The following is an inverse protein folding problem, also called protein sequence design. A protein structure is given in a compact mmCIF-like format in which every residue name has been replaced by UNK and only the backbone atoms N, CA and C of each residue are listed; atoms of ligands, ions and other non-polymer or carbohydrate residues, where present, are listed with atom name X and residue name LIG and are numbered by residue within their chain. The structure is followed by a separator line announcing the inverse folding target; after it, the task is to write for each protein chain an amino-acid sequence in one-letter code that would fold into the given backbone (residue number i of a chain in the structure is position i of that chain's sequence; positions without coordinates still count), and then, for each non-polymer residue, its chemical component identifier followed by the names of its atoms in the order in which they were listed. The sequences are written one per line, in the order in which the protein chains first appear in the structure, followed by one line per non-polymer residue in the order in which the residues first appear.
data_IF_058578901634
#
_entry.id   IF_058578901634
#
_cell.length_a   1.000
_cell.length_b   1.000
_cell.length_c   1.000
_cell.angle_alpha   90.00
_cell.angle_beta   90.00
_cell.angle_gamma   90.00
#
_symmetry.space_group_name_H-M   'P 1'
#
loop_
_entity.id
_entity.type
_entity.pdbx_description
1 polymer ?
#
# COMPACT_ATOMS: atom_id res chain seq x y z
N UNK A 1 5.91 11.19 -4.04
CA UNK A 1 6.15 11.54 -2.31
C UNK A 1 3.90 12.31 -2.54
N UNK A 2 3.74 12.82 -1.86
CA UNK A 2 2.81 14.00 -1.39
C UNK A 2 2.63 15.10 -2.07
N UNK A 3 3.98 15.89 -2.05
CA UNK A 3 4.07 17.08 -2.94
C UNK A 3 3.93 16.55 -4.54
N UNK A 4 4.75 15.50 -5.15
CA UNK A 4 4.17 15.33 -6.62
C UNK A 4 3.05 14.70 -6.60
N UNK A 5 1.92 14.17 -5.47
CA UNK A 5 0.65 13.41 -6.32
C UNK A 5 -0.07 15.06 -5.84
N UNK A 6 -0.15 15.80 -5.29
CA UNK A 6 -0.68 17.06 -5.05
C UNK A 6 -0.42 17.64 -6.63
N UNK A 7 1.33 18.19 -7.21
CA UNK A 7 1.43 18.62 -8.33
C UNK A 7 0.44 18.06 -9.50
N UNK A 8 0.88 16.67 -9.60
CA UNK A 8 0.24 16.06 -10.84
C UNK A 8 -1.51 16.27 -10.82
N UNK A 9 -2.17 15.88 -9.03
CA UNK A 9 -3.77 16.19 -9.36
C UNK A 9 -4.19 18.06 -9.94
N UNK A 10 -3.38 18.80 -9.53
CA UNK A 10 -3.65 20.33 -10.04
C UNK A 10 -3.15 20.49 -11.52
N UNK A 11 -2.24 19.90 -11.87
CA UNK A 11 -2.20 19.61 -13.57
C UNK A 11 -3.43 19.28 -14.50
N UNK A 12 -3.57 18.04 -14.01
CA UNK A 12 -4.87 17.08 -14.76
C UNK A 12 -5.85 18.63 -14.67
N UNK A 13 -5.91 19.23 -13.24
CA UNK A 13 -7.52 19.88 -12.95
C UNK A 13 -6.98 21.58 -14.21
N UNK A 14 -5.90 21.99 -14.27
CA UNK A 14 -5.42 22.44 -15.42
C UNK A 14 -6.10 22.39 -16.82
N UNK A 15 -5.49 20.84 -17.08
CA UNK A 15 -6.04 19.96 -18.45
C UNK A 15 -7.36 20.19 -18.35
N UNK A 16 -8.21 20.22 -17.68
CA UNK A 16 -9.57 20.06 -17.86
C UNK A 16 -10.29 21.53 -17.68
N UNK A 17 -9.72 22.30 -17.14
CA UNK A 17 -9.78 24.32 -17.64
C UNK A 17 -9.74 24.24 -19.31
N UNK A 18 -8.48 24.05 -19.43
CA UNK A 18 -8.12 24.03 -21.10
C UNK A 18 -8.77 23.64 -21.87
N UNK A 19 -9.90 22.69 -21.38
CA UNK A 19 -10.87 22.29 -22.31
C UNK A 19 -12.24 23.25 -22.25
N UNK A 20 -12.01 23.68 -21.44
CA UNK A 20 -13.06 25.00 -21.15
C UNK A 20 -14.06 24.53 -20.36
N UNK A 21 -13.90 23.63 -19.59
CA UNK A 21 -14.62 23.26 -18.14
C UNK A 21 -14.67 23.89 -17.12
N UNK A 22 -15.23 24.61 -16.24
CA UNK A 22 -15.40 25.51 -14.91
C UNK A 22 -14.82 24.30 -13.77
N UNK A 23 -13.54 23.67 -14.06
CA UNK A 23 -13.11 23.05 -13.00
C UNK A 23 -12.01 23.61 -11.82
N UNK A 24 -12.24 23.17 -10.90
CA UNK A 24 -11.46 24.04 -9.63
C UNK A 24 -10.93 22.81 -8.71
N UNK A 25 -9.66 23.04 -8.11
CA UNK A 25 -8.83 22.26 -7.69
C UNK A 25 -9.07 22.61 -5.83
N UNK A 26 -10.03 21.40 -5.62
CA UNK A 26 -10.48 21.96 -4.00
C UNK A 26 -10.14 20.35 -3.31
N UNK A 27 -10.65 20.22 -2.16
CA UNK A 27 -10.58 18.74 -0.94
C UNK A 27 -9.43 18.20 -1.34
N UNK A 28 -8.38 18.16 -1.76
CA UNK A 28 -6.82 17.36 -2.21
C UNK A 28 -6.88 16.44 -0.89
N UNK A 29 -7.20 15.27 -0.79
CA UNK A 29 -6.36 14.50 0.18
C UNK A 29 -5.86 12.69 -0.22
N UNK A 30 -5.34 12.41 0.03
CA UNK A 30 -4.52 11.59 0.13
C UNK A 30 -5.54 10.49 0.57
N UNK A 31 -5.95 9.38 0.17
CA UNK A 31 -6.61 8.38 0.53
C UNK A 31 -6.11 6.97 0.64
N UNK A 32 -4.46 6.73 0.50
CA UNK A 32 -4.16 5.49 0.81
C UNK A 32 -2.87 6.16 0.33
N UNK A 33 -1.65 5.02 0.78
CA UNK A 33 -0.02 5.57 0.63
C UNK A 33 0.09 3.74 1.07
N UNK A 34 1.27 3.56 -0.42
CA UNK A 34 1.71 2.06 -0.32
C UNK A 34 3.59 2.41 0.26
N UNK A 35 4.16 1.80 0.88
CA UNK A 35 5.21 1.59 1.00
C UNK A 35 5.83 0.20 0.59
N UNK A 36 6.82 0.44 0.50
CA UNK A 36 7.76 -1.24 0.31
C UNK A 36 9.07 -1.14 0.93
N UNK A 37 9.62 -2.20 1.70
CA UNK A 37 10.78 -2.53 2.02
C UNK A 37 11.48 -3.59 1.64
N UNK A 38 13.13 -4.16 1.53
CA UNK A 38 13.28 -5.06 1.83
C UNK A 38 14.77 -5.36 3.04
N UNK A 39 14.14 -6.59 3.81
CA UNK A 39 14.87 -7.11 5.17
C UNK A 39 15.99 -7.51 4.49
N UNK A 40 16.10 -7.74 3.85
CA UNK A 40 17.54 -8.76 2.74
C UNK A 40 17.99 -9.93 3.58
N UNK A 41 16.86 -10.91 4.05
CA UNK A 41 17.18 -12.34 4.38
C UNK A 41 15.62 -13.38 4.09
N UNK A 42 15.92 -14.25 4.07
CA UNK A 42 14.50 -14.90 4.16
C UNK A 42 13.92 -15.01 5.17
N UNK A 43 12.25 -15.17 4.77
CA UNK A 43 11.40 -15.52 6.71
C UNK A 43 10.49 -16.33 5.63
N UNK A 44 10.22 -17.06 7.10
CA UNK A 44 9.61 -18.10 7.03
C UNK A 44 8.65 -18.47 7.57
N UNK A 45 7.21 -18.17 6.30
CA UNK A 45 6.24 -17.78 6.16
C UNK A 45 5.02 -18.72 7.37
N UNK A 46 5.59 -19.87 7.22
CA UNK A 46 4.75 -20.77 8.13
C UNK A 46 4.77 -20.87 9.88
N UNK A 47 6.27 -20.65 9.58
CA UNK A 47 6.59 -19.92 11.77
C UNK A 47 6.00 -18.93 11.97
N UNK A 48 5.39 -17.50 11.01
CA UNK A 48 5.25 -16.38 11.36
C UNK A 48 3.42 -16.73 11.53
N UNK A 49 2.54 -17.63 10.40
CA UNK A 49 1.02 -18.16 10.53
C UNK A 49 1.03 -18.49 11.69
N UNK A 50 1.60 -19.30 12.27
CA UNK A 50 1.39 -20.22 13.43
C UNK A 50 1.52 -19.53 14.29
N UNK A 51 2.39 -18.11 14.64
CA UNK A 51 2.34 -17.59 16.02
C UNK A 51 1.37 -16.34 16.05
N UNK A 52 1.03 -15.93 14.90
CA UNK A 52 0.29 -15.07 14.49
C UNK A 52 -1.56 -15.10 13.99
N UNK A 53 -1.94 -16.27 13.78
CA UNK A 53 -2.58 -16.63 13.05
C UNK A 53 -3.99 -15.95 13.10
N UNK A 54 -4.05 -14.92 14.25
CA UNK A 54 -5.20 -14.07 14.07
C UNK A 54 -4.69 -12.76 13.04
N UNK A 55 -3.61 -12.40 12.88
CA UNK A 55 -3.23 -11.17 11.92
C UNK A 55 -2.78 -12.03 10.98
N UNK A 56 -2.52 -13.25 10.70
CA UNK A 56 -2.12 -13.25 9.30
C UNK A 56 -2.75 -14.24 8.56
N UNK A 57 -3.13 -14.40 7.20
CA UNK A 57 -3.54 -15.64 6.86
C UNK A 57 -2.30 -15.77 5.04
N UNK A 58 -1.97 -17.10 5.07
CA UNK A 58 -0.87 -17.14 4.38
C UNK A 58 -1.63 -18.79 3.71
N UNK A 59 -1.80 -18.81 2.68
CA UNK A 59 -2.37 -19.99 1.13
C UNK A 59 -1.15 -20.00 0.02
N UNK A 60 -0.44 -20.59 0.22
CA UNK A 60 0.78 -20.18 -1.08
C UNK A 60 -0.10 -20.52 -2.36
N UNK A 61 -0.66 -21.77 -2.68
CA UNK A 61 -1.79 -21.57 -3.48
C UNK A 61 -1.94 -21.14 -3.80
N UNK A 62 -2.60 -19.89 -3.67
CA UNK A 62 -3.75 -19.03 -3.86
C UNK A 62 -2.35 -17.29 -4.16
N UNK A 63 -1.90 -17.17 -3.20
CA UNK A 63 -0.77 -15.95 -3.22
C UNK A 63 0.23 -16.86 -2.21
N UNK A 64 1.29 -15.79 -3.44
CA UNK A 64 3.41 -16.54 -2.93
C UNK A 64 3.34 -15.54 -1.25
N UNK A 65 2.73 -14.36 -0.92
CA UNK A 65 3.04 -13.94 0.18
C UNK A 65 1.51 -13.56 1.44
N UNK A 66 1.91 -14.09 2.41
CA UNK A 66 1.51 -13.70 3.74
C UNK A 66 0.74 -12.80 3.67
N UNK A 67 -0.15 -12.66 3.95
CA UNK A 67 -1.29 -11.12 4.60
C UNK A 67 -1.14 -11.39 6.09
N UNK A 68 -0.86 -9.93 6.53
CA UNK A 68 -0.72 -9.30 7.95
C UNK A 68 -1.52 -8.67 8.06
N UNK A 69 -2.28 -8.47 9.22
CA UNK A 69 -3.46 -7.64 9.09
C UNK A 69 -3.28 -6.83 10.62
N UNK A 70 -2.30 -5.72 10.83
CA UNK A 70 -1.77 -4.92 11.83
C UNK A 70 -3.25 -4.35 12.31
N UNK A 71 -3.60 -4.14 13.65
CA UNK A 71 -4.87 -3.44 13.93
C UNK A 71 -4.38 -2.17 14.30
N UNK A 72 -2.97 -1.87 15.22
CA UNK A 72 -3.30 -0.34 15.19
C UNK A 72 -1.66 -0.02 14.87
N UNK A 73 -1.03 0.69 13.80
CA UNK A 73 -2.05 1.68 13.00
C UNK A 73 -2.69 0.56 12.18
N UNK A 74 -3.99 0.85 11.64
CA UNK A 74 -4.68 -0.07 11.08
C UNK A 74 -4.06 -0.69 9.67
N UNK A 75 -3.41 -1.37 9.31
CA UNK A 75 -2.63 -1.60 7.52
C UNK A 75 -2.18 -2.77 7.39
N UNK A 76 -2.28 -3.34 6.73
CA UNK A 76 -1.80 -4.56 5.69
C UNK A 76 -0.74 -4.37 4.93
N UNK A 77 0.24 -5.77 5.64
CA UNK A 77 1.32 -6.31 4.82
C UNK A 77 1.57 -7.30 4.15
N UNK A 78 2.30 -7.24 3.07
CA UNK A 78 2.37 -8.23 2.16
C UNK A 78 3.68 -8.70 3.01
N UNK A 79 4.19 -10.18 3.08
CA UNK A 79 5.13 -10.55 3.75
C UNK A 79 5.67 -11.63 2.61
N UNK A 80 6.91 -11.34 1.73
CA UNK A 80 7.77 -12.63 1.34
C UNK A 80 8.79 -13.64 1.78
N UNK A 81 8.89 -14.81 1.34
CA UNK A 81 9.85 -15.15 1.84
C UNK A 81 10.85 -14.63 1.62
N UNK A 82 11.24 -13.90 0.59
CA UNK A 82 12.54 -13.38 -0.07
C UNK A 82 12.93 -12.00 0.96
N UNK A 83 11.98 -11.89 1.97
CA UNK A 83 12.28 -11.02 2.59
C UNK A 83 11.80 -9.49 2.41
N UNK A 84 10.90 -9.51 1.12
CA UNK A 84 10.48 -7.94 0.46
C UNK A 84 9.33 -8.31 1.08
N UNK A 85 8.79 -6.83 1.82
CA UNK A 85 7.56 -6.37 2.40
C UNK A 85 6.81 -5.11 1.75
N UNK A 86 5.37 -5.04 1.50
CA UNK A 86 4.92 -4.34 0.98
C UNK A 86 3.27 -4.00 2.13
N UNK A 87 3.77 -2.51 2.50
CA UNK A 87 2.79 -2.18 3.49
C UNK A 87 1.72 -1.01 2.47
N UNK A 88 0.38 -1.34 2.86
CA UNK A 88 -0.80 -0.56 2.48
C UNK A 88 -1.89 -0.25 3.36
N UNK A 89 -2.31 0.59 3.22
CA UNK A 89 -3.59 1.09 3.94
C UNK A 89 -3.66 2.41 4.76
#
# INVERSE_FOLDING_TARGET
SEEQSRLAARKYARVVQKLGFPARFLDFKIQNMVGSCDVRFAIRLEGLVLTHQQFSSYEPELFPGLIYRMVKPRIVLLIFVSGKVVLTG
#
